data_IF_942734813498
#
_entry.id   IF_942734813498
#
_cell.length_a   1.000
_cell.length_b   1.000
_cell.length_c   1.000
_cell.angle_alpha   90.00
_cell.angle_beta   90.00
_cell.angle_gamma   90.00
#
_symmetry.space_group_name_H-M   'P 1'
#
loop_
_entity.id
_entity.type
_entity.pdbx_description
1 polymer ?
#
# COMPACT_ATOMS: atom_id res chain seq x y z
N UNK A 1 24.11 -42.96 -19.38
CA UNK A 1 24.87 -42.09 -20.03
C UNK A 1 24.02 -40.74 -19.86
N UNK A 2 23.77 -39.84 -19.31
CA UNK A 2 25.11 -39.34 -18.26
C UNK A 2 23.98 -38.60 -17.64
N UNK A 3 24.20 -38.69 -15.89
CA UNK A 3 25.57 -38.05 -15.26
C UNK A 3 25.71 -36.76 -15.23
N UNK A 4 25.15 -35.90 -14.06
CA UNK A 4 25.82 -35.14 -13.56
C UNK A 4 24.97 -34.94 -12.22
N UNK A 5 25.80 -35.80 -10.88
CA UNK A 5 25.79 -35.35 -9.76
C UNK A 5 26.35 -34.51 -9.41
N UNK A 6 26.11 -33.58 -8.63
CA UNK A 6 27.06 -32.17 -7.62
C UNK A 6 26.32 -32.36 -6.43
N UNK A 7 26.58 -33.60 -5.63
CA UNK A 7 26.59 -33.32 -3.72
C UNK A 7 27.82 -32.16 -3.71
N UNK A 8 27.64 -31.13 -2.68
CA UNK A 8 28.65 -30.35 -2.53
C UNK A 8 28.19 -28.90 -2.18
N UNK A 9 28.39 -28.38 -1.29
CA UNK A 9 28.53 -27.77 0.68
C UNK A 9 28.38 -26.72 0.97
N UNK A 10 27.88 -26.61 2.38
CA UNK A 10 28.20 -25.33 3.11
C UNK A 10 26.35 -25.05 3.66
N UNK A 11 26.30 -26.02 4.80
CA UNK A 11 25.30 -25.83 5.76
C UNK A 11 25.37 -23.99 6.24
N UNK A 12 24.68 -22.90 5.25
CA UNK A 12 23.94 -21.67 5.76
C UNK A 12 22.92 -22.21 6.03
N UNK A 13 22.49 -21.88 6.74
CA UNK A 13 20.58 -21.31 7.26
C UNK A 13 20.64 -20.32 6.07
N UNK A 14 19.42 -21.33 4.79
CA UNK A 14 19.25 -19.78 3.84
C UNK A 14 18.36 -19.26 4.53
N UNK A 15 19.18 -17.40 4.15
CA UNK A 15 17.51 -16.69 5.08
C UNK A 15 16.45 -17.27 4.31
N UNK A 16 15.31 -16.91 5.58
CA UNK A 16 14.50 -17.26 5.19
C UNK A 16 13.68 -16.20 4.18
N UNK A 17 12.67 -16.91 2.86
CA UNK A 17 12.20 -15.85 2.15
C UNK A 17 11.42 -14.16 2.46
N UNK A 18 11.70 -13.11 2.18
CA UNK A 18 11.25 -11.94 2.90
C UNK A 18 9.53 -12.30 3.54
N UNK A 19 9.13 -13.14 3.11
CA UNK A 19 7.48 -12.95 3.52
C UNK A 19 7.35 -13.90 4.66
N UNK A 20 8.04 -14.95 5.04
CA UNK A 20 8.44 -15.99 5.95
C UNK A 20 8.77 -14.70 6.88
N UNK A 21 9.95 -14.09 7.11
CA UNK A 21 10.53 -12.94 8.30
C UNK A 21 8.87 -11.81 8.75
N UNK A 22 8.28 -11.35 7.84
CA UNK A 22 7.11 -10.70 7.68
C UNK A 22 6.24 -11.78 9.03
N UNK A 23 5.80 -12.81 8.50
CA UNK A 23 5.11 -13.51 9.26
C UNK A 23 5.53 -14.17 10.39
N UNK A 24 6.40 -13.93 10.70
CA UNK A 24 7.27 -13.98 12.39
C UNK A 24 7.05 -13.04 13.19
N UNK A 25 7.46 -11.64 12.95
CA UNK A 25 6.80 -10.66 13.70
C UNK A 25 5.85 -10.23 13.83
N UNK A 26 6.07 -9.54 15.38
CA UNK A 26 4.65 -8.67 15.81
C UNK A 26 4.25 -7.85 14.69
N UNK A 27 5.79 -7.16 14.83
CA UNK A 27 5.17 -5.57 14.30
C UNK A 27 6.66 -5.38 13.33
N UNK A 28 5.85 -4.61 11.99
CA UNK A 28 6.77 -4.07 10.99
C UNK A 28 7.42 -2.42 10.82
N UNK A 29 9.31 -2.16 11.02
CA UNK A 29 8.65 -0.66 11.14
C UNK A 29 9.01 -0.62 9.56
N UNK A 30 7.69 0.49 9.03
CA UNK A 30 7.32 1.17 8.02
C UNK A 30 8.00 2.83 8.56
N UNK A 31 9.42 3.37 8.43
CA UNK A 31 9.77 4.25 7.94
C UNK A 31 9.64 5.15 6.88
N UNK A 32 9.64 6.59 6.49
CA UNK A 32 9.68 6.99 5.43
C UNK A 32 10.46 6.77 4.54
N UNK A 33 10.39 6.13 3.25
CA UNK A 33 11.35 6.08 2.16
C UNK A 33 11.00 7.40 1.47
N UNK A 34 11.54 7.34 0.08
CA UNK A 34 12.00 8.62 -0.76
C UNK A 34 10.40 9.22 -1.36
N UNK A 35 9.78 7.52 -1.45
CA UNK A 35 8.38 8.15 -1.80
C UNK A 35 7.04 7.84 -1.20
N UNK A 36 5.89 8.59 -1.13
CA UNK A 36 4.92 8.71 -0.47
C UNK A 36 4.09 7.33 -0.36
N UNK A 37 4.50 7.07 -0.86
CA UNK A 37 3.69 4.79 -0.64
C UNK A 37 5.81 4.48 -0.51
N UNK A 38 5.27 2.94 0.37
CA UNK A 38 6.53 2.24 -0.43
C UNK A 38 6.52 0.79 0.07
N UNK A 39 7.04 -0.41 -0.74
CA UNK A 39 6.42 -1.92 -0.68
C UNK A 39 6.32 -2.54 0.38
N UNK A 40 7.09 -1.95 1.14
CA UNK A 40 7.79 -2.63 2.38
C UNK A 40 6.51 -2.45 3.43
N UNK A 41 5.68 -1.53 3.46
CA UNK A 41 4.33 -1.51 4.09
C UNK A 41 3.36 -2.61 3.82
N UNK A 42 3.09 -2.71 2.18
CA UNK A 42 2.03 -3.43 1.81
C UNK A 42 2.30 -4.87 1.84
N UNK A 43 3.86 -5.09 1.59
CA UNK A 43 4.62 -6.20 2.04
C UNK A 43 4.24 -6.66 3.70
N UNK A 44 4.26 -6.32 4.59
CA UNK A 44 3.80 -6.59 6.02
C UNK A 44 2.28 -6.42 6.02
N UNK A 45 1.55 -5.83 5.25
CA UNK A 45 0.08 -6.14 5.44
C UNK A 45 -0.54 -7.33 5.01
N UNK A 46 0.11 -7.78 3.69
CA UNK A 46 0.13 -8.91 3.12
C UNK A 46 0.21 -9.97 4.26
N UNK A 47 2.10 -10.42 4.46
CA UNK A 47 2.21 -11.40 5.77
C UNK A 47 1.30 -11.27 6.80
N UNK A 48 0.51 -10.32 6.91
CA UNK A 48 0.29 -10.09 8.70
C UNK A 48 0.67 -9.73 9.67
N UNK A 49 2.23 -8.89 9.68
CA UNK A 49 2.43 -8.26 10.24
C UNK A 49 2.21 -6.91 10.57
N UNK A 50 1.97 -6.42 11.75
CA UNK A 50 1.47 -5.15 12.14
C UNK A 50 2.15 -4.03 11.61
N UNK A 51 1.80 -3.13 10.76
CA UNK A 51 3.17 -2.22 10.26
C UNK A 51 3.01 -0.95 11.21
N UNK A 52 4.24 -0.28 11.83
CA UNK A 52 4.10 0.64 12.24
C UNK A 52 4.43 1.83 11.48
N UNK A 53 3.79 2.60 11.03
CA UNK A 53 3.79 3.84 10.33
C UNK A 53 4.51 4.87 10.89
N UNK A 54 5.79 5.55 10.41
CA UNK A 54 6.22 6.71 11.16
C UNK A 54 5.87 8.37 10.23
N UNK A 55 4.74 8.19 9.24
CA UNK A 55 4.68 8.91 8.27
C UNK A 55 3.25 9.83 8.03
N UNK A 56 2.78 10.83 8.73
CA UNK A 56 1.55 11.27 8.86
C UNK A 56 0.87 11.25 6.70
N UNK A 57 2.01 12.05 6.18
CA UNK A 57 1.55 12.67 4.71
C UNK A 57 1.81 11.41 3.96
N UNK A 58 1.68 9.48 4.39
CA UNK A 58 1.78 8.92 3.46
C UNK A 58 0.57 8.34 2.47
N UNK A 59 0.55 8.48 1.37
CA UNK A 59 -0.66 8.20 0.51
C UNK A 59 -1.11 6.28 0.73
N UNK A 60 -1.96 6.13 1.34
CA UNK A 60 -2.56 4.81 1.60
C UNK A 60 -3.25 4.51 0.05
N UNK A 61 -2.66 3.36 -0.35
CA UNK A 61 -3.64 2.54 -1.24
C UNK A 61 -4.92 2.37 -0.85
N UNK A 62 -6.65 2.56 -1.63
CA UNK A 62 -7.94 1.98 -1.01
C UNK A 62 -7.85 2.64 0.48
N UNK A 63 -7.70 3.98 0.74
CA UNK A 63 -8.13 4.97 1.50
C UNK A 63 -9.56 5.26 2.00
N UNK A 64 -10.41 4.94 1.09
CA UNK A 64 -11.92 5.11 0.89
C UNK A 64 -12.22 3.66 0.92
N UNK A 65 -11.93 2.70 1.16
CA UNK A 65 -12.17 1.27 1.45
C UNK A 65 -11.47 0.78 2.71
N UNK A 66 -10.53 0.61 3.18
CA UNK A 66 -9.55 0.56 4.20
C UNK A 66 -9.43 1.22 5.07
N UNK A 67 -9.76 0.58 6.13
CA UNK A 67 -9.58 1.36 7.71
C UNK A 67 -8.50 1.27 8.38
N UNK A 68 -7.76 2.21 7.30
CA UNK A 68 -6.15 1.81 8.62
C UNK A 68 -6.17 1.87 9.68
N UNK A 69 -6.68 2.69 10.84
CA UNK A 69 -6.48 2.72 12.10
C UNK A 69 -6.84 1.63 12.82
N UNK A 70 -7.45 0.69 12.01
CA UNK A 70 -7.30 -0.44 12.83
C UNK A 70 -6.82 -2.06 12.31
N UNK A 71 -5.88 -1.53 11.58
CA UNK A 71 -4.64 -2.39 10.73
C UNK A 71 -3.54 -2.12 11.31
N UNK A 72 -2.99 -0.55 11.88
CA UNK A 72 -1.45 -0.25 11.63
C UNK A 72 -1.35 0.59 12.57
N UNK A 73 0.10 0.26 13.63
CA UNK A 73 0.06 1.39 14.64
C UNK A 73 0.71 2.73 14.03
N UNK A 74 -0.01 3.59 14.27
CA UNK A 74 0.99 4.86 13.37
C UNK A 74 2.12 5.33 14.85
N UNK A 75 3.15 6.06 14.20
CA UNK A 75 4.45 6.60 15.52
C UNK A 75 5.13 7.89 14.57
N UNK A 76 4.16 8.24 14.27
CA UNK A 76 4.23 10.13 13.70
C UNK A 76 4.68 11.02 14.18
N UNK A 77 4.65 11.15 15.65
CA UNK A 77 5.19 12.06 16.43
C UNK A 77 6.99 11.38 16.91
N UNK A 78 6.96 10.54 17.07
CA UNK A 78 8.83 9.93 17.19
C UNK A 78 9.66 11.22 16.75
N UNK A 79 10.26 11.73 17.80
CA UNK A 79 11.13 12.78 16.87
C UNK A 79 12.61 12.65 17.82
N UNK A 80 12.49 11.96 18.93
CA UNK A 80 13.88 11.95 19.46
C UNK A 80 13.92 10.19 20.06
N UNK A 81 15.20 10.38 20.66
CA UNK A 81 15.31 8.41 21.03
C UNK A 81 14.58 8.28 22.45
N UNK A 82 14.15 9.61 23.45
CA UNK A 82 12.91 9.00 24.49
C UNK A 82 12.00 8.50 23.88
N UNK A 83 11.52 9.25 22.23
CA UNK A 83 9.99 9.09 22.29
C UNK A 83 9.97 7.21 21.18
N UNK A 84 11.54 7.16 20.72
CA UNK A 84 11.39 5.81 20.53
C UNK A 84 11.35 5.21 21.17
N UNK A 85 11.98 5.34 22.67
CA UNK A 85 11.81 4.44 23.72
C UNK A 85 10.71 3.95 24.50
N UNK A 86 9.58 5.13 24.34
CA UNK A 86 8.15 5.37 24.54
C UNK A 86 8.00 4.34 24.03
N UNK A 87 7.78 4.50 22.30
CA UNK A 87 7.24 3.43 21.28
C UNK A 87 7.01 1.96 21.63
N UNK A 88 8.68 1.68 21.39
CA UNK A 88 9.33 0.68 21.81
C UNK A 88 8.47 -0.37 23.13
N UNK A 89 8.25 0.55 23.60
CA UNK A 89 7.55 0.18 25.40
C UNK A 89 6.38 -0.06 24.74
N UNK A 90 5.76 0.80 24.42
CA UNK A 90 4.21 0.52 24.06
C UNK A 90 3.54 -0.84 23.30
N UNK A 91 4.72 -0.92 22.31
CA UNK A 91 4.66 -1.93 21.50
C UNK A 91 4.79 -3.30 21.99
N UNK A 92 6.14 -3.37 22.85
CA UNK A 92 6.05 -4.53 23.88
C UNK A 92 5.10 -4.86 24.57
N UNK A 93 4.34 -4.15 25.66
CA UNK A 93 3.24 -3.86 26.14
C UNK A 93 2.12 -4.08 25.62
N UNK A 94 1.89 -3.90 24.56
CA UNK A 94 0.54 -4.43 23.26
C UNK A 94 0.31 -5.79 23.64
N UNK A 95 -1.46 -5.79 24.45
CA UNK A 95 -2.02 -7.11 24.76
C UNK A 95 -1.65 -8.14 23.60
N UNK A 96 -1.53 -9.16 23.75
CA UNK A 96 -1.69 -10.45 22.71
C UNK A 96 -2.93 -10.15 21.89
N UNK A 97 -4.48 -10.29 22.26
CA UNK A 97 -5.42 -10.38 21.70
C UNK A 97 -5.44 -8.71 20.79
N UNK A 98 -5.09 -7.83 21.21
CA UNK A 98 -4.82 -6.95 20.24
C UNK A 98 -4.23 -6.97 19.11
N UNK A 99 -2.70 -7.69 19.19
CA UNK A 99 -1.80 -7.97 18.37
C UNK A 99 -2.88 -9.22 17.70
N UNK A 100 -3.21 -10.25 18.00
CA UNK A 100 -4.21 -10.87 17.10
C UNK A 100 -5.25 -10.58 16.00
N UNK A 101 -6.06 -9.99 16.96
CA UNK A 101 -6.79 -8.74 16.34
C UNK A 101 -6.35 -8.22 15.16
N UNK A 102 -5.13 -7.39 15.32
CA UNK A 102 -4.54 -6.53 14.16
C UNK A 102 -4.36 -7.32 13.01
N UNK A 103 -3.86 -8.46 13.34
CA UNK A 103 -3.07 -9.87 12.22
C UNK A 103 -3.91 -9.71 11.72
N UNK A 104 -5.46 -10.53 12.55
CA UNK A 104 -6.43 -10.86 11.64
C UNK A 104 -7.23 -10.10 10.69
N UNK A 105 -7.09 -8.95 11.04
CA UNK A 105 -7.97 -7.80 10.11
C UNK A 105 -6.94 -7.89 9.08
N UNK A 106 -5.67 -7.66 9.29
CA UNK A 106 -4.74 -7.58 8.24
C UNK A 106 -4.89 -8.82 7.16
N UNK A 107 -5.21 -9.97 7.47
CA UNK A 107 -4.94 -11.03 6.55
C UNK A 107 -6.56 -10.98 5.65
N UNK A 108 -7.93 -10.34 6.54
CA UNK A 108 -8.77 -10.73 5.82
C UNK A 108 -8.94 -9.20 4.73
N UNK A 109 -8.41 -8.40 5.03
CA UNK A 109 -8.27 -7.26 3.61
C UNK A 109 -6.77 -7.68 2.63
N UNK A 110 -6.18 -8.56 3.10
CA UNK A 110 -4.78 -9.13 2.47
C UNK A 110 -5.10 -9.08 1.11
N UNK A 111 -6.13 -9.49 0.57
CA UNK A 111 -6.34 -9.73 -1.17
C UNK A 111 -6.59 -8.17 -1.62
N UNK A 112 -6.72 -7.55 -1.25
CA UNK A 112 -6.72 -5.76 -1.86
C UNK A 112 -5.01 -5.80 -2.31
N UNK A 113 -4.17 -6.63 -1.50
CA UNK A 113 -2.66 -6.15 -1.92
C UNK A 113 -2.49 -7.35 -3.08
N UNK A 114 -2.90 -8.02 -3.40
CA UNK A 114 -2.87 -9.23 -4.22
C UNK A 114 -3.10 -8.64 -5.41
N UNK A 115 -2.44 -8.18 -6.72
CA UNK A 115 -2.61 -8.58 -8.24
C UNK A 115 -3.27 -9.31 -8.95
N UNK A 116 -4.65 -9.41 -9.16
CA UNK A 116 -5.28 -10.54 -9.87
C UNK A 116 -6.19 -9.77 -10.27
N UNK A 117 -6.23 -9.97 -11.61
CA UNK A 117 -7.40 -9.69 -12.93
C UNK A 117 -8.67 -10.50 -12.41
N UNK A 118 -8.68 -11.91 -12.06
CA UNK A 118 -9.56 -12.55 -12.37
C UNK A 118 -10.74 -12.91 -10.73
N UNK A 119 -9.93 -12.06 -9.48
CA UNK A 119 -10.35 -12.77 -8.13
C UNK A 119 -11.72 -11.37 -8.42
N UNK A 120 -12.44 -11.62 -7.44
CA UNK A 120 -13.22 -10.75 -7.15
C UNK A 120 -13.12 -9.72 -6.28
N UNK A 121 -12.40 -9.95 -5.26
CA UNK A 121 -11.67 -8.70 -4.40
C UNK A 121 -9.60 -9.02 -4.88
N UNK A 122 -9.27 -8.22 -5.30
CA UNK A 122 -7.90 -8.00 -5.59
C UNK A 122 -7.86 -6.54 -5.37
N UNK A 123 -6.26 -5.83 -5.59
CA UNK A 123 -5.61 -5.01 -5.84
C UNK A 123 -5.93 -4.26 -7.35
N UNK A 124 -6.93 -4.94 -8.02
CA UNK A 124 -6.80 -4.98 -9.75
C UNK A 124 -8.46 -3.86 -9.12
N UNK A 125 -8.97 -5.33 -9.25
CA UNK A 125 -10.36 -4.49 -8.70
C UNK A 125 -10.76 -3.43 -8.06
N UNK A 126 -10.42 -3.33 -7.03
CA UNK A 126 -10.14 -1.98 -5.70
C UNK A 126 -9.45 -1.17 -6.32
N UNK A 127 -8.66 -1.17 -7.76
CA UNK A 127 -7.76 0.12 -7.79
C UNK A 127 -9.28 0.94 -9.33
N UNK A 128 -9.97 -0.45 -9.79
CA UNK A 128 -11.11 -0.25 -10.81
C UNK A 128 -12.39 0.85 -9.67
N UNK A 129 -12.50 0.31 -8.67
CA UNK A 129 -13.28 0.75 -8.26
C UNK A 129 -13.10 2.54 -7.52
N UNK A 130 -11.87 2.12 -6.98
CA UNK A 130 -11.14 3.79 -6.50
C UNK A 130 -11.18 5.13 -7.67
N UNK A 131 -10.71 4.62 -9.04
CA UNK A 131 -10.53 5.44 -10.50
C UNK A 131 -12.62 5.50 -10.64
N UNK A 132 -13.31 4.36 -10.62
CA UNK A 132 -14.77 5.14 -10.90
C UNK A 132 -15.34 6.11 -9.94
N UNK A 133 -14.77 5.32 -8.65
CA UNK A 133 -15.75 6.81 -7.57
C UNK A 133 -14.99 8.41 -7.79
N UNK A 134 -13.95 8.59 -8.36
CA UNK A 134 -12.89 9.55 -8.87
C UNK A 134 -13.73 9.78 -9.94
N UNK A 135 -14.08 9.30 -10.74
CA UNK A 135 -14.54 9.88 -11.87
C UNK A 135 -16.19 10.27 -11.84
N UNK A 136 -17.10 9.37 -10.85
CA UNK A 136 -18.07 10.06 -10.60
C UNK A 136 -18.44 11.23 -9.83
N UNK A 137 -17.68 11.38 -8.64
CA UNK A 137 -17.01 12.30 -7.72
C UNK A 137 -17.09 14.35 -9.06
N UNK A 138 -15.85 13.75 -9.88
CA UNK A 138 -15.24 15.02 -10.96
C UNK A 138 -16.94 15.24 -11.77
N UNK A 139 -17.90 14.32 -12.16
CA UNK A 139 -18.52 14.44 -12.82
C UNK A 139 -19.75 15.28 -12.11
N UNK A 140 -20.43 14.51 -10.78
CA UNK A 140 -20.57 15.23 -9.71
C UNK A 140 -20.42 17.28 -9.88
N UNK A 141 -19.46 17.36 -9.06
CA UNK A 141 -18.39 18.49 -9.01
C UNK A 141 -18.58 19.45 -10.73
N UNK A 142 -18.11 18.83 -11.75
CA UNK A 142 -18.62 19.96 -13.10
C UNK A 142 -20.09 20.37 -12.85
N UNK A 143 -20.93 19.15 -12.84
CA UNK A 143 -22.90 19.41 -12.70
C UNK A 143 -23.04 20.59 -11.25
N UNK A 144 -22.52 20.38 -10.55
CA UNK A 144 -22.99 21.43 -9.25
C UNK A 144 -21.95 23.05 -9.54
N UNK A 145 -20.73 22.43 -9.88
CA UNK A 145 -19.81 23.89 -10.23
C UNK A 145 -19.53 24.77 -11.05
N UNK A 146 -19.36 23.57 -11.94
CA UNK A 146 -19.70 24.85 -13.47
C UNK A 146 -17.68 24.50 -13.77
N UNK A 147 -17.24 23.61 -13.74
CA UNK A 147 -15.82 23.62 -14.30
C UNK A 147 -15.63 24.10 -15.52
N UNK A 148 -15.26 25.36 -16.24
CA UNK A 148 -15.12 25.93 -17.49
C UNK A 148 -14.03 24.88 -17.91
N UNK A 149 -14.14 24.06 -19.47
CA UNK A 149 -13.14 23.57 -20.06
C UNK A 149 -12.35 23.96 -20.38
N UNK A 150 -11.30 24.36 -20.38
CA UNK A 150 -9.83 24.50 -20.87
C UNK A 150 -9.19 24.13 -22.04
N UNK A 151 -10.16 22.72 -21.98
CA UNK A 151 -9.75 21.80 -23.69
C UNK A 151 -10.57 22.48 -24.59
N UNK A 152 -11.52 23.24 -24.44
CA UNK A 152 -12.75 23.34 -25.44
C UNK A 152 -12.13 24.64 -26.46
N UNK A 153 -11.20 25.23 -25.86
CA UNK A 153 -10.59 26.31 -26.78
C UNK A 153 -9.05 26.09 -27.55
N UNK A 154 -8.81 24.98 -27.41
CA UNK A 154 -7.33 24.45 -28.75
C UNK A 154 -8.39 23.50 -29.53
N UNK A 155 -9.83 23.40 -29.38
CA UNK A 155 -10.36 22.55 -30.52
C UNK A 155 -10.91 23.53 -31.99
N UNK A 156 -10.63 25.13 -31.26
CA UNK A 156 -11.23 26.20 -32.35
C UNK A 156 -9.78 26.84 -33.14
N UNK A 157 -8.85 26.52 -33.18
CA UNK A 157 -8.03 26.92 -33.77
C UNK A 157 -7.40 26.08 -35.03
N UNK A 158 -8.09 24.72 -35.08
CA UNK A 158 -7.38 23.67 -36.22
C UNK A 158 -8.01 23.52 -37.61
N UNK A 159 -8.53 24.69 -38.34
CA UNK A 159 -9.14 24.27 -39.37
C UNK A 159 -8.62 25.89 -40.46
N UNK A 160 -7.25 25.38 -40.86
CA UNK A 160 -6.53 26.33 -41.87
C UNK A 160 -6.19 25.36 -42.74
N UNK A 161 -7.23 25.83 -44.14
CA UNK A 161 -7.00 25.00 -45.27
C UNK A 161 -5.52 25.02 -45.61
N UNK A 162 -5.27 23.80 -46.14
CA UNK A 162 -4.13 23.29 -46.93
C UNK A 162 -4.38 23.47 -48.67
N UNK A 163 -4.66 24.66 -49.40
CA UNK A 163 -5.04 24.15 -50.22
C UNK A 163 -4.45 25.56 -51.34
N UNK A 164 -3.16 25.79 -51.60
CA UNK A 164 -2.99 26.75 -52.40
C UNK A 164 -1.25 27.20 -52.65
N UNK A 165 -0.42 26.69 -52.71
CA UNK A 165 0.18 26.53 -54.60
C UNK A 165 1.75 26.48 -54.29
#
# INVERSE_FOLDING_TARGET
MTGVDTAGGGGGLGAPPPSTVYRMADFCPCPRGDSLSDSRFYDAMRAGCIPVMFDRVRMNAFEGALNYSRLVVTADDVATEADMADLLRQLAAMPLHEKAERRRRLLEVSAYFHYDESADVSAFTAALDELGSRVEMLNEYRANYGMRDKFSSLKATGTGSLLGR
#
